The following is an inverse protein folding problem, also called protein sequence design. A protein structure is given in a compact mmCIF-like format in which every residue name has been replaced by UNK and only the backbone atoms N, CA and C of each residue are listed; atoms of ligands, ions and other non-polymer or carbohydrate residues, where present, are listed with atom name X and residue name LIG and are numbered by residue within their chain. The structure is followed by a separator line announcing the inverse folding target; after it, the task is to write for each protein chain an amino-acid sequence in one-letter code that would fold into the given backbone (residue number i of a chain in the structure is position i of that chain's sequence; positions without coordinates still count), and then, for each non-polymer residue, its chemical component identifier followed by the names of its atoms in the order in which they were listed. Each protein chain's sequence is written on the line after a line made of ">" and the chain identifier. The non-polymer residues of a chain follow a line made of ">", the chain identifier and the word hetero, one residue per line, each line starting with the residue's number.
data_IF_478720341462
#
_entry.id   IF_478720341462
#
_cell.length_a   1.000
_cell.length_b   1.000
_cell.length_c   1.000
_cell.angle_alpha   90.00
_cell.angle_beta   90.00
_cell.angle_gamma   90.00
#
_symmetry.space_group_name_H-M   'P 1'
#
loop_
_entity.id
_entity.type
_entity.pdbx_description
1 polymer ?
#
# COMPACT_ATOMS: atom_id res chain seq x y z
N UNK A 1 -26.51 0.12 27.08
CA UNK A 1 -25.62 -1.26 26.03
C UNK A 1 -24.96 -0.55 25.21
N UNK A 2 -25.38 0.13 24.05
CA UNK A 2 -25.32 0.49 22.79
C UNK A 2 -23.28 1.09 23.21
N UNK A 3 -23.24 1.90 24.01
CA UNK A 3 -21.92 2.67 24.28
C UNK A 3 -20.45 1.64 24.38
N UNK A 4 -21.37 0.17 25.21
CA UNK A 4 -19.99 -0.48 25.67
C UNK A 4 -19.80 -1.57 24.08
N UNK A 5 -20.91 -1.57 23.48
CA UNK A 5 -20.52 -2.19 22.14
C UNK A 5 -19.55 -1.56 21.35
N UNK A 6 -19.79 -0.07 21.43
CA UNK A 6 -19.12 0.67 20.40
C UNK A 6 -17.31 0.45 20.92
N UNK A 7 -17.22 0.68 22.39
CA UNK A 7 -15.92 0.59 22.81
C UNK A 7 -15.74 -0.85 22.48
N UNK A 8 -16.06 -1.95 22.96
CA UNK A 8 -15.75 -2.77 22.31
C UNK A 8 -14.95 -3.35 20.50
N UNK A 9 -15.46 -2.26 19.81
CA UNK A 9 -15.45 -2.52 18.71
C UNK A 9 -13.36 -1.69 18.07
N UNK A 10 -13.84 -0.65 19.18
CA UNK A 10 -12.39 0.19 18.60
C UNK A 10 -11.70 -0.58 19.66
N UNK A 11 -12.05 -1.40 20.79
CA UNK A 11 -10.91 -2.63 21.47
C UNK A 11 -10.62 -3.80 20.57
N UNK A 12 -10.71 -4.33 19.76
CA UNK A 12 -10.44 -5.31 19.57
C UNK A 12 -8.73 -5.03 18.92
N UNK A 13 -8.48 -6.89 19.26
CA UNK A 13 -7.20 -6.80 18.95
C UNK A 13 -6.39 -6.52 17.77
N UNK A 14 -7.44 -6.71 16.59
CA UNK A 14 -6.77 -5.94 15.31
C UNK A 14 -6.57 -4.53 15.26
N UNK A 15 -7.15 -3.60 15.78
CA UNK A 15 -7.56 -2.43 15.98
C UNK A 15 -6.54 -1.99 17.23
N UNK A 16 -5.95 -2.32 17.70
CA UNK A 16 -5.11 -2.20 18.96
C UNK A 16 -4.07 -2.46 18.24
N UNK A 17 -3.52 -3.22 17.47
CA UNK A 17 -2.55 -3.57 16.55
C UNK A 17 -2.62 -2.60 15.47
N UNK A 18 -3.30 -1.55 14.72
CA UNK A 18 -3.75 -0.82 13.96
C UNK A 18 -3.03 0.64 14.39
N UNK A 19 -3.33 0.60 16.01
CA UNK A 19 -2.96 1.50 16.62
C UNK A 19 -1.74 1.81 16.73
N UNK A 20 -0.49 0.76 17.00
CA UNK A 20 0.28 0.31 17.85
C UNK A 20 0.98 0.90 16.52
N UNK A 21 0.72 0.65 14.92
CA UNK A 21 1.54 0.66 13.95
C UNK A 21 1.58 2.00 13.83
N UNK A 22 0.39 2.61 13.55
CA UNK A 22 0.20 4.06 13.87
C UNK A 22 1.27 4.36 14.68
N UNK A 23 1.34 4.66 15.76
CA UNK A 23 2.19 4.79 16.78
C UNK A 23 3.93 4.72 16.24
N UNK A 24 4.12 3.57 15.70
CA UNK A 24 5.32 2.89 15.48
C UNK A 24 5.94 3.50 13.78
N UNK A 25 4.78 4.17 13.73
CA UNK A 25 5.80 4.75 11.87
C UNK A 25 5.62 6.29 12.42
N UNK A 26 5.00 6.97 13.77
CA UNK A 26 4.98 8.23 13.67
C UNK A 26 6.46 7.90 14.55
N UNK A 27 6.79 7.83 15.42
CA UNK A 27 8.19 7.38 15.90
C UNK A 27 9.00 6.96 14.48
N UNK A 28 8.91 5.88 13.43
CA UNK A 28 9.88 5.84 12.85
C UNK A 28 10.17 7.44 11.97
N UNK A 29 9.29 7.26 11.17
CA UNK A 29 9.43 9.00 10.78
C UNK A 29 10.12 10.23 11.24
N UNK A 30 9.67 10.55 12.49
CA UNK A 30 10.90 11.72 13.34
C UNK A 30 11.82 11.28 13.32
N UNK A 31 12.34 9.80 13.03
CA UNK A 31 14.20 9.58 13.23
C UNK A 31 14.53 9.15 12.31
N UNK A 32 13.85 9.21 10.87
CA UNK A 32 14.04 8.95 9.74
C UNK A 32 15.58 9.36 9.04
N UNK A 33 15.76 10.87 8.96
CA UNK A 33 16.99 11.51 8.56
C UNK A 33 18.11 11.01 9.70
N UNK A 34 18.14 11.13 11.02
CA UNK A 34 18.40 10.59 11.95
C UNK A 34 19.16 9.20 12.12
N UNK A 35 18.64 8.34 11.90
CA UNK A 35 18.85 7.14 11.90
C UNK A 35 18.40 6.00 11.19
N UNK A 36 18.58 6.17 9.65
CA UNK A 36 18.10 5.36 8.81
C UNK A 36 17.57 3.85 9.21
N UNK A 37 18.59 3.42 9.62
CA UNK A 37 18.39 1.66 10.09
C UNK A 37 17.78 1.46 10.75
N UNK A 38 17.77 2.15 11.85
CA UNK A 38 16.55 2.34 13.13
C UNK A 38 15.18 2.81 12.06
N UNK A 39 14.84 3.57 11.51
CA UNK A 39 13.69 3.97 10.65
C UNK A 39 13.52 2.60 9.77
N UNK A 40 14.47 2.42 8.77
CA UNK A 40 14.00 1.15 7.96
C UNK A 40 13.65 -0.22 9.06
N UNK A 41 13.77 -0.82 9.62
CA UNK A 41 13.41 -1.98 10.98
C UNK A 41 12.22 -1.13 11.52
N UNK A 42 12.06 0.06 12.23
CA UNK A 42 10.71 0.25 13.04
C UNK A 42 9.68 -0.37 11.53
N UNK A 43 10.04 0.88 10.22
CA UNK A 43 9.02 0.72 9.39
C UNK A 43 8.69 -0.73 8.76
N UNK A 44 9.45 -0.81 8.53
CA UNK A 44 9.08 -2.28 8.45
C UNK A 44 8.60 -3.81 9.12
N UNK A 45 9.14 -3.18 10.28
CA UNK A 45 8.06 -4.20 11.64
C UNK A 45 6.40 -3.62 11.49
N UNK A 46 6.12 -2.43 11.47
CA UNK A 46 5.24 -1.66 11.00
C UNK A 46 4.27 -2.35 10.08
N UNK A 47 5.06 -2.28 9.24
CA UNK A 47 4.47 -3.12 7.73
C UNK A 47 4.63 -4.68 7.95
N UNK A 48 5.36 -5.33 8.36
CA UNK A 48 4.57 -6.67 9.27
C UNK A 48 3.46 -6.99 9.85
N UNK A 49 3.02 -6.23 11.13
CA UNK A 49 1.92 -5.92 11.33
C UNK A 49 1.02 -6.17 11.05
N UNK A 50 0.97 -5.29 9.89
CA UNK A 50 -0.23 -5.89 8.40
C UNK A 50 -0.54 -6.59 8.86
N UNK A 51 -0.02 -7.35 8.14
CA UNK A 51 -0.31 -8.80 7.98
C UNK A 51 -1.24 -9.96 9.23
N UNK A 52 -0.62 -9.35 10.44
CA UNK A 52 -1.04 -9.98 11.56
C UNK A 52 -2.53 -9.02 12.07
N UNK A 53 -2.65 -8.21 11.96
CA UNK A 53 -3.84 -7.77 12.14
C UNK A 53 -5.43 -8.28 11.31
N UNK A 54 -4.71 -8.28 10.09
CA UNK A 54 -5.62 -8.79 9.43
C UNK A 54 -6.33 -10.59 9.84
N UNK A 55 -4.93 -11.27 10.01
CA UNK A 55 -4.98 -12.71 10.98
C UNK A 55 -5.64 -12.42 11.70
N UNK A 56 -5.49 -11.35 12.85
CA UNK A 56 -6.31 -11.74 14.36
C UNK A 56 -7.62 -11.65 13.91
N UNK A 57 -8.02 -10.94 13.21
CA UNK A 57 -9.47 -10.18 12.59
C UNK A 57 -10.20 -11.24 12.39
N UNK A 58 -9.58 -12.29 11.88
CA UNK A 58 -10.16 -13.48 11.05
C UNK A 58 -10.30 -14.61 12.18
N UNK A 59 -9.41 -14.63 12.78
CA UNK A 59 -9.09 -15.81 13.70
C UNK A 59 -9.98 -15.79 15.21
N UNK A 60 -9.89 -14.53 15.71
CA UNK A 60 -10.90 -14.06 16.41
C UNK A 60 -12.22 -13.67 16.35
N UNK A 61 -12.58 -13.49 14.50
CA UNK A 61 -13.88 -13.16 14.50
C UNK A 61 -14.53 -11.73 14.90
N UNK A 62 -13.03 -11.11 15.21
CA UNK A 62 -13.32 -9.48 15.04
C UNK A 62 -13.16 -8.70 13.79
N UNK A 63 -13.59 -9.19 13.04
CA UNK A 63 -13.81 -8.53 11.78
C UNK A 63 -14.48 -7.52 11.64
N UNK A 64 -14.52 -5.77 11.32
CA UNK A 64 -14.89 -4.94 11.49
C UNK A 64 -14.69 -3.64 10.45
N UNK A 65 -15.84 -2.85 10.05
CA UNK A 65 -15.37 -2.12 8.60
C UNK A 65 -14.68 -0.90 9.23
N UNK A 66 -14.60 -1.04 10.53
CA UNK A 66 -13.76 0.22 11.22
C UNK A 66 -12.32 -0.13 11.04
N UNK A 67 -12.41 -1.64 11.13
CA UNK A 67 -11.02 -2.48 11.28
C UNK A 67 -10.47 -2.10 9.86
N UNK A 68 -11.16 -2.34 8.91
CA UNK A 68 -11.05 -2.62 7.27
C UNK A 68 -10.82 -0.87 7.10
N UNK A 69 -11.03 -0.02 7.20
CA UNK A 69 -10.60 1.11 6.93
C UNK A 69 -9.47 1.61 7.51
N UNK A 70 -9.11 1.22 9.17
CA UNK A 70 -8.09 2.06 9.66
C UNK A 70 -6.80 1.08 9.17
N UNK A 71 -6.74 -0.08 8.67
CA UNK A 71 -5.55 -0.79 8.27
C UNK A 71 -5.90 -0.37 6.89
N UNK A 72 -6.62 0.18 5.94
CA UNK A 72 -6.44 0.49 4.85
C UNK A 72 -5.84 2.18 4.78
N UNK A 73 -6.33 2.94 5.74
CA UNK A 73 -5.82 4.59 5.02
C UNK A 73 -4.72 4.18 6.16
N UNK A 74 -3.91 3.52 7.39
CA UNK A 74 -2.46 4.04 7.58
C UNK A 74 -1.66 3.12 7.06
N UNK A 75 -2.17 2.07 5.86
CA UNK A 75 -0.94 1.66 4.55
C UNK A 75 -0.59 2.68 3.73
N UNK A 76 -2.10 3.30 3.38
CA UNK A 76 -1.49 4.78 2.75
C UNK A 76 -0.87 5.48 2.92
N UNK A 77 -0.69 5.83 4.07
CA UNK A 77 -0.26 7.25 4.63
C UNK A 77 1.14 6.82 5.09
N UNK A 78 1.56 5.64 5.42
CA UNK A 78 2.76 4.98 5.46
C UNK A 78 3.29 5.11 4.31
N UNK A 79 3.06 4.36 3.19
CA UNK A 79 3.32 4.17 1.80
C UNK A 79 3.90 5.80 0.97
N UNK A 80 2.70 6.88 1.87
CA UNK A 80 2.89 8.32 0.97
C UNK A 80 3.80 9.13 1.95
N UNK A 81 4.29 8.65 3.40
CA UNK A 81 4.93 9.64 3.63
C UNK A 81 6.34 9.11 3.48
N UNK A 82 6.45 7.70 3.00
CA UNK A 82 8.04 7.17 2.49
C UNK A 82 8.24 7.79 1.10
N UNK A 83 7.30 7.55 0.51
CA UNK A 83 7.29 8.22 -1.12
C UNK A 83 7.70 9.71 -0.88
N UNK A 84 7.23 10.28 -0.25
CA UNK A 84 7.57 12.15 0.12
C UNK A 84 8.83 12.01 -0.03
N UNK A 85 9.67 11.37 1.23
CA UNK A 85 10.59 10.87 1.75
C UNK A 85 11.91 11.10 0.49
N UNK A 86 11.13 9.75 -0.17
CA UNK A 86 12.41 9.53 -1.70
C UNK A 86 12.32 10.92 -2.75
N UNK A 87 11.27 11.37 -2.58
CA UNK A 87 10.95 12.61 -3.45
C UNK A 87 12.08 13.82 -3.21
N UNK A 88 12.64 13.44 -1.63
CA UNK A 88 13.05 14.36 -1.22
C UNK A 88 14.83 14.52 -1.32
N UNK A 89 15.36 13.09 -1.30
CA UNK A 89 16.85 12.34 -1.26
C UNK A 89 16.99 11.94 -2.72
N UNK A 90 15.70 11.86 -3.60
CA UNK A 90 16.42 11.77 -4.97
C UNK A 90 15.74 12.66 -6.20
N UNK A 91 16.76 13.12 -7.23
CA UNK A 91 16.14 13.96 -8.33
C UNK A 91 16.35 13.22 -9.39
N UNK A 92 15.57 13.76 -10.36
CA UNK A 92 14.02 14.50 -9.94
C UNK A 92 13.39 13.29 -8.91
N UNK A 93 12.92 14.18 -8.20
CA UNK A 93 11.96 13.89 -7.40
C UNK A 93 10.17 13.04 -8.01
N UNK A 94 10.05 14.11 -8.74
CA UNK A 94 9.15 14.03 -9.62
C UNK A 94 8.30 12.52 -9.52
N UNK A 95 9.47 11.41 -10.28
CA UNK A 95 9.06 10.25 -10.24
C UNK A 95 8.39 9.48 -9.15
N UNK A 96 8.48 9.77 -7.67
CA UNK A 96 8.31 9.61 -6.31
C UNK A 96 6.54 10.25 -6.05
N UNK A 97 6.10 11.37 -6.66
CA UNK A 97 5.25 12.14 -6.31
C UNK A 97 4.22 11.70 -7.11
N UNK A 98 4.85 11.26 -8.53
CA UNK A 98 3.63 10.57 -9.12
C UNK A 98 2.92 9.54 -9.28
N UNK A 99 3.95 8.43 -8.39
CA UNK A 99 3.84 7.10 -7.88
C UNK A 99 3.05 7.61 -6.69
N UNK A 100 2.87 8.21 -6.05
CA UNK A 100 2.29 8.67 -4.29
C UNK A 100 0.93 9.27 -5.28
N UNK A 101 0.85 9.62 -6.25
CA UNK A 101 -0.44 10.56 -6.56
C UNK A 101 -1.15 9.30 -7.43
N UNK A 102 -0.85 8.44 -8.23
CA UNK A 102 -1.11 7.22 -8.77
C UNK A 102 -2.25 6.22 -7.90
N UNK A 103 -1.18 6.02 -6.22
CA UNK A 103 -1.43 5.08 -5.55
C UNK A 103 -2.56 5.68 -4.55
N UNK A 104 -2.88 6.90 -4.50
CA UNK A 104 -3.84 7.18 -4.03
C UNK A 104 -5.01 7.68 -4.97
N UNK A 105 -4.51 8.25 -6.23
CA UNK A 105 -5.88 8.33 -7.09
C UNK A 105 -6.53 6.46 -7.03
N UNK A 106 -5.65 6.08 -7.57
CA UNK A 106 -6.49 4.36 -7.61
C UNK A 106 -6.92 3.77 -6.78
N UNK A 107 -6.80 4.18 -5.25
CA UNK A 107 -7.37 3.74 -4.02
C UNK A 107 -8.40 4.13 -3.94
N UNK A 108 -8.53 5.18 -3.75
CA UNK A 108 -9.59 6.41 -3.52
C UNK A 108 -10.90 6.17 -4.29
N UNK A 109 -10.57 6.15 -5.82
CA UNK A 109 -11.40 5.97 -6.70
C UNK A 109 -12.09 4.39 -6.64
N UNK A 110 -11.45 3.31 -6.12
CA UNK A 110 -11.95 2.17 -5.83
C UNK A 110 -12.96 2.41 -5.14
N UNK A 111 -12.32 2.66 -3.90
CA UNK A 111 -12.74 2.74 -2.49
C UNK A 111 -14.61 3.64 -2.97
N UNK A 112 -14.74 4.38 -3.44
CA UNK A 112 -15.81 5.70 -3.92
C UNK A 112 -17.07 4.28 -5.04
N UNK A 113 -15.81 3.82 -6.35
CA UNK A 113 -16.91 2.85 -6.80
C UNK A 113 -17.48 1.61 -6.04
N UNK A 114 -16.66 0.80 -5.21
CA UNK A 114 -16.82 -0.50 -4.68
C UNK A 114 -18.14 0.54 -3.21
N UNK A 115 -18.44 1.51 -3.04
CA UNK A 115 -19.07 2.07 -2.07
C UNK A 115 -20.35 2.24 -2.75
N UNK A 116 -20.49 2.99 -3.93
CA UNK A 116 -21.67 3.38 -5.24
C UNK A 116 -22.21 2.02 -5.53
N UNK A 117 -21.44 1.01 -6.06
CA UNK A 117 -21.78 -0.39 -6.18
C UNK A 117 -22.46 -1.77 -4.93
N UNK A 118 -22.32 -0.83 -4.37
CA UNK A 118 -22.91 -2.07 -2.59
C UNK A 118 -21.61 -3.02 -2.82
N UNK A 119 -20.69 -2.95 -3.15
CA UNK A 119 -19.45 -4.27 -2.90
C UNK A 119 -19.08 -4.47 -1.40
N UNK A 120 -19.16 -5.40 -0.83
CA UNK A 120 -18.43 -5.74 0.60
C UNK A 120 -16.96 -5.23 0.55
N UNK A 121 -16.24 -5.03 -0.39
CA UNK A 121 -14.65 -4.92 -0.44
C UNK A 121 -14.23 -4.25 -2.18
N UNK A 122 -13.35 -3.54 -1.49
CA UNK A 122 -12.95 -2.69 -2.66
C UNK A 122 -11.71 -3.82 -3.48
N UNK A 123 -11.28 -4.80 -2.87
CA UNK A 123 -10.63 -5.73 -3.14
C UNK A 123 -11.42 -7.15 -4.11
N UNK A 124 -12.71 -7.05 -4.45
CA UNK A 124 -13.50 -7.75 -4.73
C UNK A 124 -13.44 -7.72 -6.56
N UNK A 125 -13.58 -8.63 -7.08
CA UNK A 125 -12.51 -8.61 -8.76
C UNK A 125 -13.61 -8.97 -9.65
N UNK A 126 -14.63 -9.81 -9.19
CA UNK A 126 -15.53 -10.68 -10.13
C UNK A 126 -15.87 -10.41 -11.48
N UNK A 127 -16.18 -8.90 -11.35
CA UNK A 127 -17.17 -8.40 -12.70
C UNK A 127 -15.21 -7.38 -13.65
N UNK A 128 -14.27 -7.40 -13.63
CA UNK A 128 -13.46 -7.11 -13.99
C UNK A 128 -13.29 -7.55 -15.30
N UNK A 129 -12.76 -7.33 -16.68
CA UNK A 129 -12.35 -7.74 -17.75
C UNK A 129 -11.08 -8.26 -17.69
N UNK A 130 -9.92 -7.49 -17.30
CA UNK A 130 -8.36 -7.59 -17.19
C UNK A 130 -8.28 -8.73 -16.13
N UNK A 131 -7.35 -9.78 -17.31
CA UNK A 131 -6.30 -10.74 -16.37
C UNK A 131 -5.49 -11.15 -15.36
N UNK A 132 -4.90 -9.68 -15.84
CA UNK A 132 -3.61 -9.43 -14.47
C UNK A 132 -4.58 -9.21 -12.90
N UNK A 133 -5.19 -7.64 -13.26
CA UNK A 133 -6.02 -7.37 -12.05
C UNK A 133 -6.74 -9.07 -11.64
N UNK A 134 -7.24 -9.44 -12.38
CA UNK A 134 -8.15 -10.95 -11.72
C UNK A 134 -6.61 -12.02 -10.92
N UNK A 135 -5.54 -12.22 -11.71
CA UNK A 135 -4.36 -12.56 -11.55
C UNK A 135 -4.24 -12.48 -9.95
N UNK A 136 -3.82 -10.66 -9.80
CA UNK A 136 -3.38 -10.32 -8.40
C UNK A 136 -4.40 -10.12 -7.48
N UNK A 137 -5.73 -9.54 -7.72
CA UNK A 137 -6.58 -9.31 -6.65
C UNK A 137 -7.26 -11.58 -6.32
N UNK A 138 -7.10 -12.23 -7.32
CA UNK A 138 -7.67 -13.59 -7.38
C UNK A 138 -6.22 -14.41 -6.51
N UNK A 139 -5.11 -14.48 -6.42
CA UNK A 139 -3.63 -15.12 -5.74
C UNK A 139 -3.63 -13.96 -4.71
N UNK A 140 -4.03 -14.49 -3.20
CA UNK A 140 -3.74 -13.68 -2.27
C UNK A 140 -1.69 -13.93 -1.57
N UNK A 141 -1.26 -14.79 -2.09
CA UNK A 141 0.20 -15.03 -2.33
C UNK A 141 1.17 -13.99 -3.36
N UNK A 142 0.34 -14.44 -4.75
CA UNK A 142 1.14 -13.34 -5.51
C UNK A 142 0.87 -11.97 -5.40
N UNK A 143 -0.28 -12.05 -4.48
CA UNK A 143 -0.80 -9.93 -4.58
C UNK A 143 0.01 -9.80 -3.01
N UNK A 144 0.68 -10.84 -2.21
CA UNK A 144 1.29 -10.30 -0.64
C UNK A 144 3.18 -9.84 -1.63
N UNK A 145 3.66 -10.90 -2.74
CA UNK A 145 4.50 -10.50 -3.09
C UNK A 145 4.78 -9.07 -3.72
N UNK A 146 3.85 -8.52 -4.69
CA UNK A 146 3.86 -7.37 -5.33
C UNK A 146 3.90 -6.37 -4.00
N UNK A 147 3.23 -6.56 -3.14
CA UNK A 147 3.14 -5.44 -1.77
C UNK A 147 4.41 -5.25 -0.91
N UNK A 148 4.75 -6.57 -0.98
CA UNK A 148 5.86 -6.74 -0.05
C UNK A 148 7.26 -6.08 -1.16
N UNK A 149 6.95 -6.19 -2.39
CA UNK A 149 8.34 -6.62 -3.00
C UNK A 149 8.31 -4.66 -3.29
N UNK A 150 7.16 -3.64 -3.27
CA UNK A 150 6.81 -2.40 -3.36
C UNK A 150 7.55 -1.65 -2.22
N UNK A 151 7.18 -2.32 -1.08
CA UNK A 151 7.81 -1.50 0.13
C UNK A 151 9.22 -1.57 0.95
N UNK A 152 9.67 -2.93 0.48
CA UNK A 152 10.89 -3.36 0.33
C UNK A 152 11.85 -2.82 -0.76
N UNK A 153 11.37 -2.85 -1.86
CA UNK A 153 12.28 -1.64 -2.37
C UNK A 153 12.15 0.10 -2.16
N UNK A 154 11.32 0.66 -1.87
CA UNK A 154 11.58 1.52 -1.06
C UNK A 154 12.26 1.71 0.15
N UNK A 155 12.31 0.66 0.85
CA UNK A 155 13.21 0.59 2.19
C UNK A 155 14.59 0.52 1.60
N UNK A 156 14.39 -0.28 0.47
CA UNK A 156 16.36 -0.14 0.27
C UNK A 156 17.26 0.57 -0.59
N UNK A 157 16.13 1.51 -1.40
CA UNK A 157 16.23 2.69 -2.01
C UNK A 157 16.45 3.88 -0.82
N UNK A 158 16.05 3.81 0.37
CA UNK A 158 16.26 5.27 1.52
C UNK A 158 17.38 4.77 1.91
N UNK A 159 17.83 3.45 2.33
CA UNK A 159 18.54 2.90 2.81
C UNK A 159 20.04 2.51 1.91
N UNK A 160 20.09 3.36 0.60
CA UNK A 160 21.37 3.09 -0.67
C UNK A 160 21.46 4.43 -0.53
N UNK A 161 20.59 5.59 -0.86
CA UNK A 161 20.77 6.37 -1.03
C UNK A 161 21.90 7.30 0.24
N UNK A 162 22.94 8.14 -0.39
CA UNK A 162 24.31 8.51 0.26
C UNK A 162 24.29 10.08 0.44
N UNK A 163 23.46 10.21 -0.63
CA UNK A 163 23.50 12.18 -0.92
C UNK A 163 21.95 12.44 -1.05
N UNK A 164 21.80 13.56 -0.59
CA UNK A 164 20.09 14.23 -1.44
C UNK A 164 19.88 14.39 -2.47
N UNK A 165 20.81 14.10 -3.30
CA UNK A 165 20.94 14.25 -4.87
C UNK A 165 21.45 13.88 -5.73
N UNK A 166 20.81 12.35 -5.89
CA UNK A 166 21.28 11.72 -6.18
C UNK A 166 20.58 10.62 -7.28
N UNK A 167 20.81 10.47 -8.52
CA UNK A 167 19.61 9.90 -9.89
C UNK A 167 19.19 8.47 -9.44
N UNK A 168 18.20 8.10 -9.30
CA UNK A 168 17.14 7.09 -8.83
C UNK A 168 18.29 5.54 -10.02
N UNK A 169 18.43 5.87 -11.13
CA UNK A 169 18.77 5.07 -11.98
C UNK A 169 20.20 4.57 -11.60
N UNK A 170 20.73 5.96 -11.02
CA UNK A 170 22.78 5.30 -11.26
C UNK A 170 22.79 4.54 -9.90
N UNK A 171 22.44 5.24 -8.61
CA UNK A 171 21.92 4.53 -7.55
C UNK A 171 21.94 3.17 -7.67
N UNK A 172 20.45 2.26 -8.59
CA UNK A 172 20.12 1.33 -9.18
C UNK A 172 21.14 0.29 -9.46
N UNK A 173 21.87 1.10 -10.82
CA UNK A 173 22.80 0.31 -11.58
C UNK A 173 24.27 0.08 -10.49
N UNK A 174 24.43 1.07 -9.89
CA UNK A 174 26.08 1.09 -8.63
C UNK A 174 25.12 0.11 -7.83
N UNK A 175 24.43 0.01 -6.78
CA UNK A 175 23.99 -1.51 -5.90
C UNK A 175 23.80 -2.79 -7.32
N UNK A 176 23.32 -2.50 -8.36
CA UNK A 176 23.35 -4.10 -8.67
C UNK A 176 24.87 -4.68 -9.46
N UNK A 177 25.59 -3.69 -9.49
CA UNK A 177 27.15 -4.21 -10.03
C UNK A 177 27.78 -4.31 -8.78
N UNK A 178 27.70 -4.31 -7.22
CA UNK A 178 27.80 -4.55 -5.93
C UNK A 178 28.42 -6.21 -5.56
N UNK A 179 27.10 -6.65 -6.06
CA UNK A 179 27.16 -8.12 -6.06
C UNK A 179 26.09 -8.57 -6.94
N UNK A 180 25.85 -9.68 -6.93
CA UNK A 180 25.31 -10.78 -7.82
C UNK A 180 24.00 -11.16 -7.37
N UNK A 181 24.15 -11.54 -5.55
CA UNK A 181 23.07 -12.04 -4.85
C UNK A 181 21.95 -10.01 -4.53
N UNK A 182 22.21 -9.05 -5.08
CA UNK A 182 21.98 -7.76 -4.85
C UNK A 182 20.95 -7.40 -5.71
N UNK A 183 22.03 -7.73 -7.06
CA UNK A 183 21.55 -8.01 -8.67
C UNK A 183 19.71 -8.75 -9.15
N UNK A 184 19.91 -10.00 -8.36
CA UNK A 184 19.15 -10.50 -8.56
C UNK A 184 17.67 -9.90 -7.90
N UNK A 185 18.62 -9.86 -5.83
CA UNK A 185 17.04 -9.41 -5.34
C UNK A 185 16.64 -8.01 -5.90
N UNK A 186 17.20 -6.94 -6.49
CA UNK A 186 17.01 -5.48 -7.32
C UNK A 186 15.71 -5.94 -8.41
N UNK A 187 16.19 -6.86 -9.14
CA UNK A 187 15.50 -7.43 -10.04
C UNK A 187 14.22 -8.04 -9.56
N UNK A 188 13.98 -8.77 -8.54
CA UNK A 188 12.62 -9.50 -8.00
C UNK A 188 11.55 -8.38 -7.31
N UNK A 189 12.84 -7.59 -7.05
CA UNK A 189 11.28 -6.51 -6.30
C UNK A 189 11.02 -5.29 -7.34
N UNK A 190 11.83 -4.83 -8.40
CA UNK A 190 11.21 -4.14 -9.39
C UNK A 190 10.36 -4.81 -10.18
N UNK A 191 10.25 -6.28 -10.65
CA UNK A 191 9.09 -6.93 -10.90
C UNK A 191 8.02 -6.96 -10.12
N UNK A 192 8.03 -7.22 -9.14
CA UNK A 192 7.20 -7.12 -7.76
C UNK A 192 6.47 -5.59 -8.19
N UNK A 193 7.20 -4.63 -8.14
CA UNK A 193 6.88 -3.21 -8.11
C UNK A 193 6.19 -2.66 -9.55
N UNK A 194 6.89 -3.48 -10.65
CA UNK A 194 5.95 -2.48 -11.60
C UNK A 194 4.82 -3.36 -12.12
N UNK A 195 4.61 -4.49 -11.53
CA UNK A 195 3.36 -5.06 -11.57
C UNK A 195 2.60 -4.38 -10.67
N UNK A 196 2.70 -4.07 -9.63
CA UNK A 196 1.69 -3.43 -8.55
C UNK A 196 1.54 -2.15 -9.13
N UNK A 197 2.66 -0.98 -9.95
CA UNK A 197 1.90 -0.32 -10.11
C UNK A 197 1.09 0.15 -12.04
N UNK A 198 1.24 -1.15 -12.17
CA UNK A 198 0.36 -1.42 -13.89
C UNK A 198 -1.14 -1.63 -12.92
N UNK A 199 -1.24 -2.69 -11.79
CA UNK A 199 -2.45 -2.93 -11.63
C UNK A 199 -3.18 -1.56 -10.49
N UNK A 200 -2.32 -0.73 -10.23
CA UNK A 200 -2.99 0.65 -9.77
C UNK A 200 -3.62 1.82 -11.03
N UNK A 201 -2.82 1.46 -12.27
CA UNK A 201 -3.54 2.08 -13.33
C UNK A 201 -5.04 1.24 -13.85
N UNK A 202 -4.19 -0.05 -13.72
CA UNK A 202 -5.93 -0.73 -14.24
C UNK A 202 -7.17 -0.83 -13.06
N UNK A 203 -6.72 -0.87 -11.76
CA UNK A 203 -7.73 -0.38 -10.88
C UNK A 203 -8.44 0.94 -10.88
N UNK A 204 -7.62 2.11 -11.39
CA UNK A 204 -8.31 3.39 -11.40
C UNK A 204 -9.08 3.36 -12.58
N UNK A 205 -9.06 2.26 -13.65
CA UNK A 205 -9.60 3.08 -14.90
C UNK A 205 -10.48 1.96 -14.37
N UNK A 206 -10.49 0.52 -14.11
CA UNK A 206 -11.98 -0.33 -13.68
C UNK A 206 -12.70 0.36 -13.02
N UNK A 207 -12.26 1.25 -11.73
CA UNK A 207 -13.17 1.94 -10.76
C UNK A 207 -13.47 3.21 -11.80
N UNK A 208 -13.56 3.78 -12.88
CA UNK A 208 -14.08 4.85 -13.19
C UNK A 208 -15.52 4.06 -14.30
N UNK A 209 -14.98 3.21 -15.23
CA UNK A 209 -15.91 2.24 -15.66
C UNK A 209 -17.04 2.14 -14.99
N UNK A 210 -16.80 1.88 -13.29
CA UNK A 210 -17.70 1.33 -12.73
C UNK A 210 -18.93 2.31 -12.46
N UNK A 211 -18.06 3.40 -12.38
CA UNK A 211 -19.11 4.65 -11.80
C UNK A 211 -19.94 5.12 -13.24
N UNK A 212 -19.10 5.50 -14.03
CA UNK A 212 -19.90 5.47 -15.41
C UNK A 212 -21.22 4.40 -15.56
N UNK A 213 -20.81 3.51 -15.29
CA UNK A 213 -21.84 2.22 -15.62
C UNK A 213 -22.89 2.45 -14.56
N UNK A 214 -23.15 2.88 -13.32
CA UNK A 214 -23.68 3.16 -12.08
C UNK A 214 -24.55 4.60 -12.57
N UNK A 215 -24.15 5.38 -13.47
CA UNK A 215 -24.36 6.89 -13.33
C UNK A 215 -25.55 6.17 -14.85
N UNK A 216 -25.04 5.32 -15.64
CA UNK A 216 -26.18 5.14 -16.64
C UNK A 216 -27.26 4.24 -16.26
N UNK A 217 -26.81 3.53 -15.02
CA UNK A 217 -28.30 2.81 -14.58
C UNK A 217 -29.11 3.32 -13.84
N UNK A 218 -28.67 4.27 -13.54
CA UNK A 218 -29.39 5.48 -12.21
C UNK A 218 -30.61 6.23 -12.94
N UNK A 219 -29.73 6.75 -14.77
CA UNK A 219 -30.39 7.17 -15.20
C UNK A 219 -31.46 6.62 -16.24
N UNK A 220 -31.50 5.56 -16.49
CA UNK A 220 -32.53 4.16 -16.47
C UNK A 220 -33.65 4.05 -15.98
N UNK A 221 -33.23 4.19 -14.74
CA UNK A 221 -34.23 4.09 -13.14
C UNK A 221 -34.75 5.16 -13.31
N UNK A 222 -35.27 6.12 -13.74
CA UNK A 222 -35.22 7.79 -13.37
C UNK A 222 -36.27 7.82 -14.42
#
# INVERSE_FOLDING_TARGET
>A
MANNSKLSVYLYIPNIIGYLRILMNVIAFYICFSNKRLFSVLYFISFVCDALDGWFARKLNQVSTFGAVLDMVTDRISTACLLVILSQVYRPGFAFLSLLALDIASHWLQMYSTFLVGKVSHKDVKDSTNWLFKAYYGNRIFMGYCCVACEVLYIILFLLAKNQTENITDVLMNAAKQSSLLSTLLALLLFGWAIKQTVNVIQMKTAADACVLYDINKKQKA
#
